data_IF_946230166628
#
_entry.id   IF_946230166628
#
_cell.length_a   1.000
_cell.length_b   1.000
_cell.length_c   1.000
_cell.angle_alpha   90.00
_cell.angle_beta   90.00
_cell.angle_gamma   90.00
#
_symmetry.space_group_name_H-M   'P 1'
#
loop_
_entity.id
_entity.type
_entity.pdbx_description
1 polymer ?
#
# COMPACT_ATOMS: atom_id res chain seq x y z
N UNK A 1 14.76 -14.08 19.37
CA UNK A 1 14.05 -12.35 18.71
C UNK A 1 14.84 -12.19 17.69
N UNK A 2 14.45 -11.94 16.50
CA UNK A 2 14.68 -11.54 15.15
C UNK A 2 15.11 -9.98 15.46
N UNK A 3 16.15 -9.26 15.24
CA UNK A 3 16.62 -7.60 15.11
C UNK A 3 15.65 -7.41 14.09
N UNK A 4 14.82 -6.30 13.53
CA UNK A 4 14.79 -5.99 12.55
C UNK A 4 15.52 -4.99 11.96
N UNK A 5 16.09 -5.14 11.14
CA UNK A 5 17.37 -4.29 10.19
C UNK A 5 16.69 -3.32 9.77
N UNK A 6 16.46 -2.30 10.64
CA UNK A 6 16.06 -0.60 10.08
C UNK A 6 16.56 0.23 8.97
N UNK A 7 16.11 0.07 7.78
CA UNK A 7 16.66 1.08 6.75
C UNK A 7 17.15 2.16 6.74
N UNK A 8 16.41 2.76 7.89
CA UNK A 8 16.88 4.17 8.68
C UNK A 8 18.61 4.17 8.89
N UNK A 9 19.40 3.09 9.74
CA UNK A 9 20.68 3.23 10.07
C UNK A 9 21.43 3.42 8.44
N UNK A 10 21.25 2.66 7.50
CA UNK A 10 21.87 2.75 6.39
C UNK A 10 22.20 3.91 5.74
N UNK A 11 21.34 4.83 5.59
CA UNK A 11 21.18 6.28 5.44
C UNK A 11 21.87 7.37 6.33
N UNK A 12 21.64 7.02 7.10
CA UNK A 12 22.84 7.79 8.57
C UNK A 12 24.11 7.27 8.19
N UNK A 13 24.55 6.15 8.12
CA UNK A 13 25.72 5.85 7.43
C UNK A 13 26.23 6.27 6.60
N UNK A 14 26.00 6.37 5.65
CA UNK A 14 26.34 6.75 4.10
C UNK A 14 26.31 8.53 4.48
N UNK A 15 25.45 9.31 5.09
CA UNK A 15 25.63 10.46 5.05
C UNK A 15 26.96 10.42 6.01
N UNK A 16 27.23 10.53 7.14
CA UNK A 16 28.30 10.34 8.21
C UNK A 16 29.50 10.45 7.34
N UNK A 17 30.04 9.10 6.51
CA UNK A 17 30.71 8.89 5.69
C UNK A 17 30.89 9.72 4.67
N UNK A 18 30.49 10.31 3.90
CA UNK A 18 31.00 11.05 3.25
C UNK A 18 30.73 12.53 3.57
N UNK A 19 30.52 12.97 4.94
CA UNK A 19 30.27 14.35 5.51
C UNK A 19 31.56 14.37 6.08
N UNK A 20 32.09 12.98 6.47
CA UNK A 20 33.40 12.52 7.14
C UNK A 20 34.37 12.83 5.96
N UNK A 21 34.27 12.14 4.83
CA UNK A 21 35.44 12.39 3.96
C UNK A 21 35.34 14.21 3.16
N UNK A 22 33.98 14.38 3.14
CA UNK A 22 34.36 15.82 2.54
C UNK A 22 35.52 16.06 3.65
N UNK A 23 35.00 16.36 4.97
CA UNK A 23 35.95 16.81 6.14
C UNK A 23 36.97 17.01 5.88
N UNK A 24 37.78 15.64 6.10
CA UNK A 24 39.27 15.40 5.39
C UNK A 24 39.77 15.58 4.58
N UNK A 25 39.35 15.88 3.36
CA UNK A 25 39.56 16.56 1.77
C UNK A 25 39.43 17.86 2.43
N UNK A 26 38.77 18.55 2.61
CA UNK A 26 38.83 20.22 2.71
C UNK A 26 39.73 20.21 4.01
N UNK A 27 39.93 19.49 5.16
CA UNK A 27 40.96 20.01 6.18
C UNK A 27 42.60 19.91 5.72
N UNK A 28 42.59 18.53 4.55
CA UNK A 28 44.30 18.67 3.94
C UNK A 28 44.35 19.39 3.25
N UNK A 29 43.25 20.04 2.46
CA UNK A 29 43.32 20.81 1.24
C UNK A 29 43.68 22.32 2.22
N UNK A 30 43.36 22.28 3.04
CA UNK A 30 43.01 23.75 3.93
C UNK A 30 44.42 23.80 4.63
N UNK A 31 45.34 22.57 5.34
CA UNK A 31 46.88 22.71 5.68
C UNK A 31 47.79 22.57 4.44
N UNK A 32 47.54 22.02 3.66
CA UNK A 32 47.83 22.50 2.18
C UNK A 32 48.14 24.40 1.99
N UNK A 33 46.98 24.70 1.92
CA UNK A 33 47.12 26.02 1.57
C UNK A 33 47.70 26.93 2.86
N UNK A 34 47.64 26.66 3.76
CA UNK A 34 48.20 27.10 5.08
C UNK A 34 50.02 26.86 5.28
N UNK A 35 50.29 25.66 5.15
CA UNK A 35 52.02 25.35 4.63
C UNK A 35 52.38 26.72 3.16
N UNK A 36 51.51 26.54 2.47
CA UNK A 36 51.90 27.25 1.44
C UNK A 36 52.13 29.01 1.45
N UNK A 37 51.15 29.21 2.59
CA UNK A 37 50.61 30.74 3.09
C UNK A 37 51.86 30.94 3.90
N UNK A 38 52.58 29.82 4.92
CA UNK A 38 53.59 30.56 5.84
C UNK A 38 54.49 30.36 4.75
N UNK A 39 54.98 29.29 4.16
CA UNK A 39 56.30 30.18 2.82
C UNK A 39 56.13 31.02 2.35
N UNK A 40 55.19 31.81 1.99
CA UNK A 40 54.86 33.29 1.46
C UNK A 40 55.12 34.23 2.35
N UNK A 41 55.59 34.14 3.92
CA UNK A 41 56.02 35.05 4.23
C UNK A 41 57.84 35.33 4.29
N UNK A 42 58.45 34.41 3.87
CA UNK A 42 59.64 34.22 3.60
C UNK A 42 60.26 34.40 2.30
N UNK A 43 59.65 34.73 1.74
CA UNK A 43 59.87 35.09 -0.38
C UNK A 43 60.45 36.53 -0.29
N UNK A 44 61.55 36.62 -1.18
CA UNK A 44 61.53 37.82 -1.78
C UNK A 44 60.58 37.84 -3.06
N UNK A 45 60.23 39.11 -3.39
CA UNK A 45 59.55 39.88 -4.41
C UNK A 45 60.08 38.87 -5.41
N UNK A 46 61.24 38.69 -6.04
CA UNK A 46 61.27 38.18 -7.33
C UNK A 46 60.19 36.54 -6.92
N UNK A 47 60.80 35.82 -6.14
CA UNK A 47 59.59 34.79 -5.56
C UNK A 47 58.36 34.49 -5.64
N UNK A 48 57.99 35.97 -5.26
CA UNK A 48 56.68 36.26 -5.57
C UNK A 48 56.20 36.30 -6.46
N UNK A 49 56.75 36.98 -7.46
CA UNK A 49 56.37 37.15 -9.20
C UNK A 49 56.53 35.97 -9.74
N UNK A 50 57.27 34.90 -9.47
CA UNK A 50 57.14 33.64 -10.08
C UNK A 50 56.48 32.61 -9.37
N UNK A 51 56.00 32.96 -8.22
CA UNK A 51 54.56 32.39 -7.83
C UNK A 51 52.89 32.61 -8.73
N UNK A 52 52.74 33.65 -8.85
CA UNK A 52 51.73 34.30 -9.37
C UNK A 52 50.98 33.80 -10.88
N UNK A 53 52.04 33.16 -11.69
CA UNK A 53 51.33 32.63 -13.09
C UNK A 53 50.90 31.05 -12.63
N UNK A 54 51.83 30.21 -11.37
CA UNK A 54 51.02 29.07 -10.88
C UNK A 54 49.98 29.27 -10.21
N UNK A 55 49.73 30.44 -9.18
CA UNK A 55 48.53 30.18 -8.49
C UNK A 55 47.04 30.64 -9.23
N UNK A 56 47.53 31.53 -10.26
CA UNK A 56 46.57 32.31 -10.96
C UNK A 56 46.23 30.69 -12.45
N UNK A 57 46.80 29.68 -12.90
CA UNK A 57 46.58 28.79 -13.24
C UNK A 57 45.84 27.54 -12.40
N UNK A 58 46.17 27.29 -11.07
CA UNK A 58 45.21 26.70 -10.43
C UNK A 58 43.52 27.42 -9.58
N UNK A 59 44.02 28.56 -10.09
CA UNK A 59 42.47 29.67 -9.81
C UNK A 59 41.86 29.22 -10.86
N UNK A 60 42.07 29.33 -11.78
CA UNK A 60 41.29 29.17 -13.47
C UNK A 60 40.82 27.72 -13.57
N UNK A 61 41.67 26.61 -13.15
CA UNK A 61 41.66 24.93 -13.21
C UNK A 61 40.62 25.35 -12.00
N UNK A 62 40.49 25.95 -11.19
CA UNK A 62 39.14 26.03 -9.74
C UNK A 62 37.78 26.55 -10.36
N UNK A 63 37.90 27.31 -10.96
CA UNK A 63 37.19 27.90 -11.61
C UNK A 63 36.26 27.20 -12.97
N UNK A 64 36.95 26.61 -13.78
CA UNK A 64 36.61 25.51 -14.94
C UNK A 64 35.40 24.33 -13.98
N UNK A 65 36.46 24.28 -12.96
CA UNK A 65 35.64 22.71 -12.29
C UNK A 65 34.28 23.18 -11.80
N UNK A 66 34.68 24.34 -11.20
CA UNK A 66 33.21 25.02 -10.07
C UNK A 66 31.76 24.91 -10.78
N UNK A 67 31.70 24.90 -11.91
CA UNK A 67 30.39 24.68 -12.98
C UNK A 67 29.71 23.10 -12.83
N UNK A 68 30.41 22.33 -13.06
CA UNK A 68 30.83 20.93 -13.37
C UNK A 68 30.35 20.41 -12.19
N UNK A 69 30.90 20.96 -10.92
CA UNK A 69 30.63 20.05 -9.74
C UNK A 69 29.08 20.88 -8.83
N UNK A 70 28.65 21.98 -9.84
CA UNK A 70 27.27 22.37 -8.93
C UNK A 70 26.14 21.63 -10.16
N UNK A 71 26.59 21.48 -11.08
CA UNK A 71 25.52 20.21 -12.23
C UNK A 71 25.80 19.05 -11.78
N UNK A 72 26.79 18.62 -11.08
CA UNK A 72 26.71 17.29 -10.53
C UNK A 72 25.63 16.75 -9.43
N UNK A 73 25.74 18.39 -8.46
CA UNK A 73 25.25 18.30 -7.07
C UNK A 73 24.00 18.09 -7.58
N UNK A 74 23.29 19.37 -8.67
CA UNK A 74 21.75 19.25 -8.85
C UNK A 74 21.34 17.94 -9.31
N UNK A 75 22.24 17.27 -10.19
CA UNK A 75 21.92 16.16 -11.12
C UNK A 75 21.90 14.89 -9.88
N UNK A 76 22.70 15.03 -8.90
CA UNK A 76 22.47 13.78 -7.93
C UNK A 76 21.18 14.62 -6.67
N UNK A 77 20.77 15.61 -6.43
CA UNK A 77 19.38 16.22 -6.00
C UNK A 77 18.30 15.70 -6.95
N UNK A 78 18.64 15.78 -8.27
CA UNK A 78 16.84 15.07 -8.90
C UNK A 78 16.73 13.93 -8.80
N UNK A 79 18.30 13.21 -8.54
CA UNK A 79 17.84 12.01 -8.52
C UNK A 79 17.46 11.17 -7.50
N UNK A 80 17.81 11.82 -6.38
CA UNK A 80 17.49 11.49 -5.09
C UNK A 80 16.01 11.97 -5.26
N UNK A 81 15.39 12.60 -5.60
CA UNK A 81 13.65 13.04 -5.93
C UNK A 81 13.41 12.16 -6.37
N UNK A 82 13.80 11.90 -6.94
CA UNK A 82 13.08 10.50 -8.21
C UNK A 82 13.03 9.17 -7.74
N UNK A 83 13.99 8.85 -7.16
CA UNK A 83 14.56 7.52 -5.97
C UNK A 83 13.46 8.00 -5.04
N UNK A 84 12.88 8.86 -4.57
CA UNK A 84 12.09 8.73 -3.08
C UNK A 84 10.19 8.32 -4.17
N UNK A 85 10.31 8.84 -5.16
CA UNK A 85 8.98 8.82 -6.08
C UNK A 85 8.70 7.62 -6.27
N UNK A 86 10.03 6.98 -6.82
CA UNK A 86 9.67 5.31 -7.13
C UNK A 86 9.69 4.75 -5.93
N UNK A 87 10.49 4.76 -5.12
CA UNK A 87 10.34 3.52 -3.66
C UNK A 87 8.99 3.99 -2.83
N UNK A 88 8.43 4.96 -3.26
CA UNK A 88 6.60 5.19 -2.68
C UNK A 88 5.94 4.65 -3.73
N UNK A 89 6.18 4.98 -4.90
CA UNK A 89 4.82 4.10 -5.82
C UNK A 89 5.00 2.88 -5.74
N UNK A 90 6.51 2.01 -5.53
CA UNK A 90 6.58 0.78 -5.54
C UNK A 90 6.13 0.34 -3.87
N UNK A 91 5.95 0.89 -3.29
CA UNK A 91 5.42 0.68 -1.58
C UNK A 91 3.91 0.14 -2.22
N UNK A 92 3.10 1.55 -2.85
CA UNK A 92 1.70 1.72 -3.24
C UNK A 92 1.24 0.17 -3.94
N UNK A 93 2.14 -0.28 -5.38
CA UNK A 93 2.11 -1.27 -5.89
C UNK A 93 1.91 -2.37 -5.09
N UNK A 94 3.07 -2.72 -4.02
CA UNK A 94 3.27 -3.67 -3.33
C UNK A 94 1.82 -3.87 -2.23
N UNK A 95 1.13 -3.37 -1.70
CA UNK A 95 -0.22 -2.53 -0.88
C UNK A 95 -1.35 -3.41 -1.90
N UNK A 96 -1.43 -2.90 -2.90
CA UNK A 96 -2.66 -3.01 -3.88
C UNK A 96 -2.41 -4.27 -4.24
N UNK A 97 -1.29 -4.94 -4.80
CA UNK A 97 -1.02 -6.57 -4.75
C UNK A 97 -1.36 -7.36 -3.95
N UNK A 98 -1.09 -7.27 -2.60
CA UNK A 98 -1.01 -7.84 -1.42
C UNK A 98 -2.41 -7.98 -0.90
N UNK A 99 -3.20 -6.90 -0.79
CA UNK A 99 -4.96 -7.17 -0.20
C UNK A 99 -5.26 -7.15 -1.72
N UNK A 100 -5.61 -7.08 -2.71
CA UNK A 100 -6.09 -8.00 -4.14
C UNK A 100 -7.06 -9.25 -3.94
N UNK A 101 -6.40 -9.99 -3.47
CA UNK A 101 -7.18 -11.06 -3.53
C UNK A 101 -7.68 -11.47 -2.14
N UNK A 102 -7.36 -10.98 -1.24
CA UNK A 102 -8.62 -10.25 0.28
C UNK A 102 -10.11 -10.10 -0.39
N UNK A 103 -10.04 -8.85 -1.53
CA UNK A 103 -11.06 -8.06 -2.04
C UNK A 103 -11.42 -8.59 -2.60
N UNK A 104 -10.98 -9.70 -3.39
CA UNK A 104 -11.42 -10.27 -4.63
C UNK A 104 -12.34 -11.76 -3.86
N UNK A 105 -11.84 -11.95 -2.88
CA UNK A 105 -12.60 -13.11 -1.93
C UNK A 105 -13.92 -12.27 -1.08
N UNK A 106 -13.74 -11.55 -0.65
CA UNK A 106 -14.66 -10.36 -0.01
C UNK A 106 -16.00 -10.25 -1.18
N UNK A 107 -15.32 -9.85 -2.64
CA UNK A 107 -16.40 -9.59 -3.70
C UNK A 107 -17.52 -11.16 -3.65
N UNK A 108 -16.77 -12.28 -3.68
CA UNK A 108 -17.38 -13.31 -4.08
C UNK A 108 -18.27 -13.55 -2.54
N UNK A 109 -17.74 -13.10 -1.53
CA UNK A 109 -18.62 -13.17 -0.60
C UNK A 109 -20.35 -12.74 -0.23
N UNK A 110 -19.75 -11.13 -0.96
CA UNK A 110 -21.21 -10.12 -0.98
C UNK A 110 -21.90 -10.88 -2.25
N UNK A 111 -21.25 -10.85 -3.37
CA UNK A 111 -22.50 -11.83 -4.42
C UNK A 111 -23.12 -13.35 -3.52
N UNK A 112 -22.19 -14.03 -3.01
CA UNK A 112 -22.92 -15.44 -2.27
C UNK A 112 -24.14 -14.59 -1.46
N UNK A 113 -23.83 -13.93 -0.51
CA UNK A 113 -25.14 -13.42 0.40
C UNK A 113 -26.16 -12.31 -0.25
N UNK A 114 -26.33 -11.83 -0.86
CA UNK A 114 -26.88 -10.70 -1.74
C UNK A 114 -27.93 -11.92 -2.63
N UNK A 115 -27.25 -12.70 -3.40
CA UNK A 115 -28.10 -14.29 -4.06
C UNK A 115 -28.89 -15.17 -2.71
N UNK A 116 -28.56 -15.16 -1.53
CA UNK A 116 -29.33 -15.74 -0.25
C UNK A 116 -30.30 -15.04 0.37
N UNK A 117 -29.76 -13.24 -0.11
CA UNK A 117 -31.01 -12.58 0.48
C UNK A 117 -31.88 -12.41 -0.41
N UNK A 118 -31.68 -12.18 -1.62
CA UNK A 118 -32.06 -12.13 -3.05
C UNK A 118 -33.47 -12.93 -2.92
N UNK A 119 -32.92 -14.18 -2.65
CA UNK A 119 -33.57 -15.61 -3.01
C UNK A 119 -35.02 -15.75 -1.59
N UNK A 120 -34.58 -14.91 -0.49
CA UNK A 120 -35.13 -15.15 0.84
C UNK A 120 -36.34 -14.11 0.82
N UNK A 121 -36.29 -13.29 0.12
CA UNK A 121 -36.98 -12.09 0.64
C UNK A 121 -37.40 -11.94 -0.84
N UNK A 122 -37.17 -12.99 -1.91
CA UNK A 122 -37.95 -12.75 -3.54
C UNK A 122 -37.70 -11.05 -3.66
N UNK A 123 -36.73 -10.31 -3.52
CA UNK A 123 -36.42 -8.69 -4.17
C UNK A 123 -36.36 -8.60 -5.50
N UNK A 124 -35.91 -9.62 -6.25
CA UNK A 124 -35.57 -9.68 -7.66
C UNK A 124 -35.88 -10.81 -8.41
N UNK A 125 -36.38 -10.83 -9.58
CA UNK A 125 -36.70 -12.41 -9.73
C UNK A 125 -35.44 -12.89 -11.09
N UNK A 126 -33.92 -12.38 -10.47
CA UNK A 126 -33.21 -12.65 -11.20
C UNK A 126 -31.64 -12.89 -9.88
N UNK A 127 -30.97 -14.03 -10.29
CA UNK A 127 -29.72 -14.38 -9.45
C UNK A 127 -28.60 -13.75 -10.42
N UNK A 128 -27.83 -13.52 -9.69
CA UNK A 128 -26.29 -12.74 -9.95
C UNK A 128 -25.42 -13.91 -10.49
N UNK A 129 -24.66 -14.10 -11.61
CA UNK A 129 -23.93 -15.29 -11.92
C UNK A 129 -22.65 -14.94 -10.82
N UNK A 130 -22.16 -13.63 -11.82
CA UNK A 130 -20.51 -13.33 -11.20
C UNK A 130 -21.02 -11.97 -10.64
N UNK A 131 -19.46 -10.78 -9.97
CA UNK A 131 -19.76 -9.54 -9.48
C UNK A 131 -19.94 -8.46 -10.98
N UNK A 132 -19.75 -9.03 -11.97
CA UNK A 132 -19.86 -7.67 -12.66
C UNK A 132 -21.26 -7.60 -13.49
N UNK A 133 -22.11 -8.58 -13.20
CA UNK A 133 -23.67 -8.59 -13.46
C UNK A 133 -24.04 -7.72 -12.11
N UNK A 134 -23.50 -7.79 -10.74
CA UNK A 134 -23.54 -6.98 -9.85
C UNK A 134 -23.49 -5.49 -10.58
N UNK A 135 -22.22 -5.26 -10.96
CA UNK A 135 -21.71 -4.08 -11.18
C UNK A 135 -22.61 -3.41 -12.51
N UNK A 136 -22.77 -4.08 -13.51
CA UNK A 136 -23.72 -3.40 -14.40
C UNK A 136 -25.12 -2.93 -13.89
N UNK A 137 -25.56 -3.82 -13.19
CA UNK A 137 -26.94 -3.57 -12.39
C UNK A 137 -26.53 -2.03 -11.57
N UNK A 138 -25.38 -2.06 -10.63
CA UNK A 138 -25.50 -0.94 -9.71
C UNK A 138 -25.20 0.40 -10.62
N UNK A 139 -24.57 0.20 -11.84
CA UNK A 139 -23.86 1.47 -12.66
C UNK A 139 -25.52 1.93 -13.65
N UNK A 140 -26.30 1.08 -14.00
CA UNK A 140 -27.64 1.05 -14.14
C UNK A 140 -28.44 1.80 -13.36
N UNK A 141 -28.75 1.56 -12.01
CA UNK A 141 -29.35 2.35 -11.31
C UNK A 141 -28.59 3.68 -10.72
N UNK A 142 -27.20 3.98 -10.80
CA UNK A 142 -26.71 5.19 -10.67
C UNK A 142 -27.34 5.94 -11.90
N UNK A 143 -26.83 5.67 -13.19
CA UNK A 143 -27.20 6.24 -13.75
C UNK A 143 -29.10 6.89 -14.37
N UNK A 144 -30.21 5.67 -13.51
CA UNK A 144 -30.86 5.96 -13.76
C UNK A 144 -31.55 6.64 -13.24
N UNK A 145 -30.91 6.92 -11.55
CA UNK A 145 -31.06 7.36 -10.08
C UNK A 145 -30.59 9.01 -10.84
N UNK A 146 -29.55 9.42 -11.49
CA UNK A 146 -29.61 10.83 -12.11
C UNK A 146 -30.22 11.70 -12.80
N UNK A 147 -31.10 10.48 -13.65
CA UNK A 147 -31.90 11.13 -14.69
C UNK A 147 -33.26 11.27 -14.28
N UNK A 148 -33.67 11.28 -13.28
CA UNK A 148 -35.05 10.79 -12.41
C UNK A 148 -35.07 11.73 -11.75
N UNK A 149 -33.66 12.15 -10.60
CA UNK A 149 -33.30 13.36 -9.86
C UNK A 149 -33.68 14.54 -10.69
N UNK A 150 -33.24 14.74 -12.10
CA UNK A 150 -33.13 15.77 -12.75
C UNK A 150 -34.34 16.25 -13.43
N UNK A 151 -35.45 15.28 -12.97
CA UNK A 151 -36.97 15.35 -13.35
C UNK A 151 -37.87 15.68 -12.03
N UNK A 152 -36.84 15.46 -10.80
CA UNK A 152 -37.43 15.56 -9.67
C UNK A 152 -38.71 14.20 -9.03
N UNK A 153 -37.97 13.33 -9.61
CA UNK A 153 -38.94 12.15 -9.56
C UNK A 153 -38.14 10.80 -8.67
N UNK A 154 -38.69 10.04 -8.00
CA UNK A 154 -38.13 9.07 -7.21
C UNK A 154 -37.48 7.80 -7.71
N UNK A 155 -36.32 7.24 -7.94
CA UNK A 155 -35.92 6.20 -8.58
C UNK A 155 -35.67 5.26 -7.45
N UNK A 156 -36.29 4.05 -7.62
CA UNK A 156 -35.93 3.03 -6.70
C UNK A 156 -35.04 1.52 -6.85
N UNK A 157 -33.55 1.79 -6.07
CA UNK A 157 -32.73 1.67 -6.22
C UNK A 157 -32.25 0.06 -5.45
N UNK A 158 -32.99 -0.49 -6.39
CA UNK A 158 -33.16 -2.38 -5.68
C UNK A 158 -32.15 -2.87 -5.90
N UNK A 159 -30.92 -3.15 -6.33
CA UNK A 159 -29.93 -3.77 -6.20
C UNK A 159 -28.70 -3.36 -5.29
N UNK A 160 -28.80 -1.37 -5.31
CA UNK A 160 -27.93 -0.71 -4.30
C UNK A 160 -28.65 -1.21 -2.69
N UNK A 161 -29.70 -1.00 -2.63
CA UNK A 161 -30.43 -1.81 -1.54
C UNK A 161 -29.90 -2.89 -0.86
N UNK A 162 -30.31 -3.65 -1.97
CA UNK A 162 -29.75 -5.18 -1.80
C UNK A 162 -28.23 -5.08 -0.95
N UNK A 163 -27.35 -4.46 -2.29
CA UNK A 163 -25.75 -4.71 -1.42
C UNK A 163 -25.80 -4.13 -0.38
N UNK A 164 -26.22 -2.36 0.32
CA UNK A 164 -26.00 -1.82 1.43
C UNK A 164 -26.87 -3.03 2.75
N UNK A 165 -27.66 -3.54 2.45
CA UNK A 165 -28.07 -4.14 3.49
C UNK A 165 -27.33 -6.04 3.66
N UNK A 166 -26.66 -5.94 2.77
CA UNK A 166 -26.08 -7.47 3.19
C UNK A 166 -24.37 -6.59 3.62
N UNK A 167 -24.01 -5.49 3.32
CA UNK A 167 -22.63 -4.72 3.58
C UNK A 167 -22.67 -4.65 5.22
N UNK A 168 -23.75 -4.35 5.74
CA UNK A 168 -24.21 -3.74 6.72
C UNK A 168 -24.20 -4.94 7.87
N UNK A 169 -24.87 -6.42 7.35
CA UNK A 169 -24.62 -7.40 8.07
C UNK A 169 -22.77 -7.83 8.20
N UNK A 170 -22.42 -7.08 8.05
CA UNK A 170 -20.26 -7.22 8.04
C UNK A 170 -19.68 -5.87 8.69
N UNK A 171 -20.94 -5.14 8.94
CA UNK A 171 -19.89 -3.86 9.50
C UNK A 171 -19.19 -3.06 8.51
N UNK A 172 -20.02 -3.17 6.95
CA UNK A 172 -19.17 -2.00 6.20
C UNK A 172 -20.30 -1.48 5.79
N UNK A 173 -19.99 -0.03 4.88
CA UNK A 173 -20.52 0.70 4.36
C UNK A 173 -20.45 0.82 2.95
N UNK A 174 -21.40 1.62 1.95
CA UNK A 174 -21.16 1.32 0.75
C UNK A 174 -19.90 2.05 0.40
N UNK A 175 -19.38 3.42 1.09
CA UNK A 175 -18.22 3.81 0.61
C UNK A 175 -16.74 3.39 1.19
N UNK A 176 -17.19 2.33 1.91
CA UNK A 176 -15.84 1.49 2.82
C UNK A 176 -15.50 0.09 1.41
N UNK A 177 -16.66 -0.35 0.91
CA UNK A 177 -16.92 -0.93 -0.18
C UNK A 177 -16.19 -0.58 -1.65
N UNK A 178 -16.67 0.35 -1.78
CA UNK A 178 -16.44 1.10 -3.03
C UNK A 178 -14.57 1.84 -3.09
N UNK A 179 -14.13 1.93 -1.87
CA UNK A 179 -12.61 2.58 -1.60
C UNK A 179 -12.14 1.07 -2.03
N UNK A 180 -12.61 -0.50 -1.76
CA UNK A 180 -11.84 -1.42 -1.42
C UNK A 180 -11.66 -1.95 -3.28
N UNK A 181 -13.36 -1.25 -4.09
CA UNK A 181 -13.44 -1.77 -5.50
C UNK A 181 -11.93 -1.19 -5.88
N UNK A 182 -12.10 0.16 -5.64
CA UNK A 182 -11.12 1.27 -6.22
C UNK A 182 -9.50 0.28 -6.23
N UNK A 183 -9.06 0.33 -4.64
CA UNK A 183 -8.01 -0.89 -4.61
C UNK A 183 -7.63 -1.45 -5.43
N UNK A 184 -8.90 -2.70 -6.07
CA UNK A 184 -8.74 -4.09 -6.72
C UNK A 184 -8.70 -3.48 -8.19
N UNK A 185 -9.36 -2.28 -8.40
CA UNK A 185 -9.22 -1.81 -9.76
C UNK A 185 -7.71 -1.40 -10.34
N UNK A 186 -6.99 -0.48 -8.88
CA UNK A 186 -5.95 0.01 -9.46
C UNK A 186 -4.57 -0.84 -9.35
N UNK A 187 -4.98 -2.59 -8.94
CA UNK A 187 -4.26 -3.13 -8.39
C UNK A 187 -3.66 -4.07 -9.68
N UNK A 188 -2.23 -4.24 -9.90
CA UNK A 188 -1.75 -4.84 -11.37
C UNK A 188 -1.78 -6.27 -11.15
N UNK A 189 -2.46 -7.09 -11.91
CA UNK A 189 -2.29 -8.71 -11.85
C UNK A 189 -1.24 -9.19 -11.67
N UNK A 190 0.05 -8.41 -12.38
CA UNK A 190 1.39 -8.95 -12.90
C UNK A 190 1.92 -9.08 -11.66
N UNK A 191 1.73 -8.16 -10.58
CA UNK A 191 2.44 -8.41 -9.40
C UNK A 191 1.80 -9.63 -8.37
N UNK A 192 2.03 -10.71 -9.32
CA UNK A 192 1.19 -11.96 -8.45
C UNK A 192 1.80 -12.10 -6.94
N UNK A 193 1.21 -12.05 -5.78
CA UNK A 193 1.84 -12.80 -4.94
C UNK A 193 1.06 -14.48 -4.92
N UNK A 194 1.67 -14.86 -3.79
CA UNK A 194 1.68 -16.64 -3.91
C UNK A 194 -0.30 -16.64 -3.16
N UNK A 195 -0.61 -17.72 -4.25
CA UNK A 195 -1.89 -17.32 -3.35
C UNK A 195 -2.52 -17.61 -2.43
N UNK A 196 -2.69 -16.79 -2.11
CA UNK A 196 -3.44 -16.26 -0.38
C UNK A 196 -5.05 -17.28 0.26
N UNK A 197 -4.41 -18.21 0.97
CA UNK A 197 -6.01 -19.14 1.26
C UNK A 197 -6.27 -18.46 2.52
N UNK A 198 -7.69 -19.04 2.93
CA UNK A 198 -8.01 -19.02 4.60
C UNK A 198 -7.50 -19.09 5.57
N UNK A 199 -6.25 -19.61 5.47
CA UNK A 199 -5.72 -19.86 6.55
C UNK A 199 -4.43 -18.75 6.95
N UNK A 200 -4.09 -18.35 6.12
CA UNK A 200 -3.43 -16.66 5.73
C UNK A 200 -4.10 -15.79 6.33
N UNK A 201 -5.25 -15.52 6.81
CA UNK A 201 -6.18 -14.89 6.94
C UNK A 201 -5.72 -13.88 8.70
N UNK A 202 -5.35 -14.77 9.51
CA UNK A 202 -4.76 -14.18 11.02
C UNK A 202 -3.66 -13.67 10.56
N UNK A 203 -2.65 -13.86 9.33
CA UNK A 203 -1.15 -13.48 9.28
C UNK A 203 -1.72 -12.13 8.78
N UNK A 204 -2.57 -12.20 7.21
CA UNK A 204 -3.01 -10.95 6.98
C UNK A 204 -3.65 -9.86 7.67
N UNK A 205 -4.35 -9.93 8.73
CA UNK A 205 -4.72 -8.88 10.05
C UNK A 205 -3.60 -8.61 10.73
N UNK A 206 -3.15 -8.97 11.01
CA UNK A 206 -1.45 -9.15 11.90
C UNK A 206 -0.84 -8.18 10.92
N UNK A 207 -0.63 -8.47 9.73
CA UNK A 207 0.35 -7.61 8.78
C UNK A 207 -0.32 -5.98 8.93
N UNK A 208 -1.54 -6.29 8.39
CA UNK A 208 -2.20 -5.09 8.42
C UNK A 208 -2.58 -4.27 9.38
N UNK A 209 -2.29 -4.56 10.22
CA UNK A 209 -2.28 -3.38 11.45
C UNK A 209 -0.58 -3.07 11.79
N UNK A 210 0.21 -3.67 11.44
CA UNK A 210 1.66 -3.39 11.99
C UNK A 210 1.96 -2.32 10.77
N UNK A 211 1.01 -2.61 9.36
CA UNK A 211 1.84 -1.57 8.23
C UNK A 211 1.25 -0.40 8.16
N UNK A 212 2.53 0.19 8.09
CA UNK A 212 2.49 1.93 7.51
C UNK A 212 2.32 2.37 6.07
N UNK A 213 1.08 3.04 5.82
CA UNK A 213 0.24 3.34 4.68
C UNK A 213 0.97 4.75 3.91
N UNK A 214 1.12 4.88 2.54
CA UNK A 214 1.68 6.28 1.95
C UNK A 214 0.05 7.21 2.57
N UNK A 215 0.59 8.03 2.47
CA UNK A 215 -0.06 9.02 3.22
C UNK A 215 -1.31 9.56 2.07
N UNK A 216 -1.05 8.86 0.64
CA UNK A 216 -1.72 8.65 -0.67
C UNK A 216 -3.10 7.82 0.38
N UNK A 217 -2.65 6.78 0.25
CA UNK A 217 -3.54 5.63 0.47
C UNK A 217 -3.81 5.31 1.98
N UNK A 218 -3.73 6.38 2.91
CA UNK A 218 -3.96 6.16 4.35
C UNK A 218 -5.59 5.93 4.75
N UNK A 219 -6.84 6.61 3.25
CA UNK A 219 -8.69 5.94 3.78
C UNK A 219 -8.25 4.20 3.53
N UNK A 220 -7.57 3.50 2.71
CA UNK A 220 -7.94 2.22 2.28
C UNK A 220 -7.53 1.12 3.74
N UNK A 221 -6.87 1.85 4.65
CA UNK A 221 -6.68 0.76 5.94
C UNK A 221 -7.51 0.59 6.79
N UNK A 222 -8.42 1.32 7.05
CA UNK A 222 -9.80 0.64 7.63
C UNK A 222 -10.41 -0.01 6.86
N UNK A 223 -10.84 0.63 5.88
CA UNK A 223 -11.89 -0.17 4.64
C UNK A 223 -11.47 -1.71 4.81
N UNK A 224 -9.92 -2.02 4.51
CA UNK A 224 -9.35 -3.33 4.93
C UNK A 224 -9.40 -4.18 6.07
N UNK A 225 -8.98 -3.68 7.11
CA UNK A 225 -9.58 -3.85 8.63
C UNK A 225 -10.76 -5.08 8.60
N UNK A 226 -11.75 -3.72 8.08
CA UNK A 226 -13.30 -4.33 8.07
C UNK A 226 -13.79 -5.41 6.76
N UNK A 227 -12.90 -5.30 5.74
CA UNK A 227 -12.89 -6.33 4.82
C UNK A 227 -12.26 -7.64 5.24
N UNK A 228 -11.34 -8.16 5.97
CA UNK A 228 -10.55 -9.19 6.78
C UNK A 228 -11.40 -9.63 7.74
N UNK A 229 -11.92 -8.58 9.20
CA UNK A 229 -12.92 -9.42 9.85
C UNK A 229 -14.29 -9.20 9.26
N UNK A 230 -14.82 -9.32 8.25
CA UNK A 230 -16.02 -9.81 7.38
C UNK A 230 -15.68 -10.99 6.79
N UNK A 231 -14.57 -11.19 5.97
CA UNK A 231 -14.28 -12.43 6.02
C UNK A 231 -14.17 -13.47 6.83
N UNK A 232 -13.70 -12.85 7.82
CA UNK A 232 -13.00 -13.90 9.60
C UNK A 232 -14.68 -14.11 9.76
N UNK A 233 -16.00 -13.57 9.99
CA UNK A 233 -17.19 -13.77 10.27
C UNK A 233 -18.10 -14.64 9.34
N UNK A 234 -17.69 -14.57 8.09
CA UNK A 234 -18.38 -15.43 7.03
C UNK A 234 -17.67 -16.85 7.23
N UNK A 235 -16.47 -17.15 7.27
CA UNK A 235 -15.49 -18.07 7.81
C UNK A 235 -15.89 -18.98 9.11
N UNK A 236 -16.40 -18.22 10.15
CA UNK A 236 -17.54 -19.07 11.29
C UNK A 236 -18.48 -19.75 10.58
N UNK A 237 -19.07 -18.55 10.01
CA UNK A 237 -20.44 -19.20 9.37
C UNK A 237 -20.56 -20.60 8.97
N UNK A 238 -19.42 -20.36 7.62
CA UNK A 238 -18.91 -21.54 6.91
C UNK A 238 -18.85 -22.95 7.73
N UNK A 239 -17.79 -23.32 8.81
CA UNK A 239 -17.55 -23.69 9.73
C UNK A 239 -18.91 -24.56 10.62
N UNK A 240 -19.64 -23.89 10.83
CA UNK A 240 -20.99 -23.95 11.73
C UNK A 240 -21.58 -24.77 10.92
N UNK A 241 -21.61 -24.26 9.42
CA UNK A 241 -23.40 -24.87 8.77
C UNK A 241 -23.05 -26.39 8.10
N UNK A 242 -21.83 -26.70 8.14
CA UNK A 242 -21.22 -27.86 8.03
C UNK A 242 -21.06 -28.59 9.13
N UNK A 243 -20.68 -28.04 10.53
CA UNK A 243 -21.05 -29.11 11.34
C UNK A 243 -22.37 -29.05 12.13
N UNK A 244 -23.31 -28.76 11.64
CA UNK A 244 -24.39 -28.49 11.50
C UNK A 244 -25.31 -29.44 11.08
N UNK A 245 -24.71 -29.44 9.57
CA UNK A 245 -24.91 -30.93 8.46
C UNK A 245 -24.32 -31.99 8.70
N UNK A 246 -23.46 -31.71 9.56
CA UNK A 246 -22.81 -33.29 10.13
C UNK A 246 -23.33 -34.19 11.21
N UNK A 247 -23.73 -32.99 12.01
CA UNK A 247 -25.45 -33.80 13.33
C UNK A 247 -26.66 -33.62 12.73
N UNK A 248 -27.54 -33.42 11.35
CA UNK A 248 -28.24 -33.48 10.81
C UNK A 248 -28.27 -34.90 10.12
N UNK A 249 -27.31 -35.39 10.20
CA UNK A 249 -27.11 -36.55 9.27
C UNK A 249 -27.20 -38.01 10.31
N UNK A 250 -27.06 -37.44 11.20
CA UNK A 250 -27.30 -38.71 12.75
C UNK A 250 -28.15 -38.43 13.43
N UNK A 251 -29.50 -39.06 12.56
CA UNK A 251 -30.39 -38.78 13.63
C UNK A 251 -30.26 -40.18 15.05
N UNK A 252 -30.21 -39.45 15.89
CA UNK A 252 -30.55 -40.71 17.56
C UNK A 252 -30.98 -41.79 17.31
N UNK A 253 -29.59 -42.75 16.81
CA UNK A 253 -29.86 -44.19 17.01
C UNK A 253 -29.60 -45.16 18.48
N UNK A 254 -29.40 -43.93 19.39
CA UNK A 254 -29.05 -44.38 20.77
C UNK A 254 -30.18 -44.06 21.80
N UNK A 255 -31.31 -44.16 21.30
CA UNK A 255 -32.45 -44.36 21.99
C UNK A 255 -32.36 -46.36 22.78
N UNK A 256 -32.20 -46.00 24.31
CA UNK A 256 -32.63 -46.53 25.51
C UNK A 256 -32.44 -48.22 25.29
N UNK A 257 -31.73 -49.12 25.80
CA UNK A 257 -32.21 -50.27 26.71
C UNK A 257 -31.29 -50.43 27.78
N UNK A 258 -31.55 -49.50 28.86
CA UNK A 258 -31.67 -49.70 30.28
C UNK A 258 -32.35 -50.61 30.20
N UNK A 259 -32.45 -52.24 30.40
CA UNK A 259 -33.78 -52.77 30.78
C UNK A 259 -32.64 -53.04 32.37
N UNK A 260 -33.54 -53.06 33.98
CA UNK A 260 -33.30 -53.31 35.35
C UNK A 260 -33.34 -55.09 34.87
N UNK A 261 -32.63 -55.47 35.46
CA UNK A 261 -32.37 -56.77 36.08
C UNK A 261 -31.66 -56.75 37.30
#
# INVERSE_FOLDING_TARGET
MKFIETPMANEYHLQEDYTSRLLDLTSKKLNEILENAQTINDLDTNQIFAMQPMLKKQIDHVKDFMPIMEELVKSVKQLQEELVEVKTKLRQLELLSKYRDWITRLRSIMLRKMNERNKKFKIMNQEFKNWSDVAEMLLVEADNKFLYEEKGEHYEQTCTNLLVNVLKDFGLTKSDFDQLLLMYNDSVTEFHNEKTTLKDLPYAQVELAKMTFPESMAGYKKPLEKALNAISIWKKEFVIKDCTNFMAKFPEKYGSTYKKG
#
